data_IF_281890724171
#
_entry.id   IF_281890724171
#
_cell.length_a   1.000
_cell.length_b   1.000
_cell.length_c   1.000
_cell.angle_alpha   90.00
_cell.angle_beta   90.00
_cell.angle_gamma   90.00
#
_symmetry.space_group_name_H-M   'P 1'
#
loop_
_entity.id
_entity.type
_entity.pdbx_description
1 polymer ?
#
# COMPACT_ATOMS: atom_id res chain seq x y z
N UNK A 1 2.89 74.42 -31.26
CA UNK A 1 1.79 73.94 -31.44
C UNK A 1 2.99 72.86 -31.96
N UNK A 2 3.80 73.26 -31.21
CA UNK A 2 4.97 71.82 -31.32
C UNK A 2 5.10 70.70 -30.61
N UNK A 3 5.77 70.02 -30.71
CA UNK A 3 6.73 68.97 -29.95
C UNK A 3 5.79 67.64 -29.29
N UNK A 4 6.02 66.64 -30.40
CA UNK A 4 5.73 65.01 -29.67
C UNK A 4 5.75 64.23 -30.94
N UNK A 5 7.52 64.93 -31.55
CA UNK A 5 7.65 63.78 -32.74
C UNK A 5 9.29 63.71 -32.85
N UNK A 6 9.78 63.18 -31.30
CA UNK A 6 11.07 62.85 -31.09
C UNK A 6 11.60 61.41 -30.47
N UNK A 7 10.97 60.60 -30.06
CA UNK A 7 11.06 59.54 -29.32
C UNK A 7 10.95 58.40 -29.95
N UNK A 8 10.37 58.33 -30.55
CA UNK A 8 10.42 56.85 -31.28
C UNK A 8 11.47 55.88 -32.12
N UNK A 9 12.51 56.87 -32.48
CA UNK A 9 13.72 56.17 -33.55
C UNK A 9 14.75 55.93 -32.44
N UNK A 10 14.54 55.87 -31.60
CA UNK A 10 16.17 55.29 -30.52
C UNK A 10 15.60 53.56 -29.46
N UNK A 11 14.39 53.42 -30.10
CA UNK A 11 13.80 51.97 -29.71
C UNK A 11 14.47 50.79 -30.50
N UNK A 12 14.33 51.12 -31.81
CA UNK A 12 14.26 50.40 -32.62
C UNK A 12 15.74 49.65 -32.97
N UNK A 13 17.12 50.18 -32.29
CA UNK A 13 17.93 50.07 -32.78
C UNK A 13 18.90 49.09 -31.79
N UNK A 14 17.85 49.29 -30.13
CA UNK A 14 18.49 48.00 -29.12
C UNK A 14 17.72 46.66 -29.40
N UNK A 15 16.60 46.75 -30.07
CA UNK A 15 15.92 45.29 -30.66
C UNK A 15 16.91 44.63 -31.16
N UNK A 16 17.76 45.27 -32.40
CA UNK A 16 18.33 43.92 -33.45
C UNK A 16 19.83 43.50 -32.62
N UNK A 17 20.29 43.89 -31.53
CA UNK A 17 21.48 43.21 -30.37
C UNK A 17 20.99 42.81 -29.63
N UNK A 18 19.60 42.32 -29.62
CA UNK A 18 19.71 41.38 -28.14
C UNK A 18 18.72 39.81 -29.21
N UNK A 19 18.63 40.00 -30.61
CA UNK A 19 18.20 38.64 -31.35
C UNK A 19 19.69 38.37 -31.92
N UNK A 20 20.56 39.00 -31.60
CA UNK A 20 22.30 38.27 -32.30
C UNK A 20 22.84 37.49 -31.29
N UNK A 21 22.55 37.81 -30.21
CA UNK A 21 22.84 36.90 -29.07
C UNK A 21 22.52 35.41 -28.27
N UNK A 22 20.93 35.23 -29.36
CA UNK A 22 20.45 33.61 -29.10
C UNK A 22 20.75 32.75 -29.71
N UNK A 23 22.03 33.12 -30.55
CA UNK A 23 22.73 31.50 -30.99
C UNK A 23 23.70 31.02 -30.56
N UNK A 24 23.77 31.39 -29.18
CA UNK A 24 24.86 30.26 -28.43
C UNK A 24 24.10 28.77 -28.76
N UNK A 25 24.62 28.26 -29.48
CA UNK A 25 24.62 26.77 -29.80
C UNK A 25 25.00 25.93 -28.66
N UNK A 26 24.09 25.71 -27.66
CA UNK A 26 24.31 24.28 -26.86
C UNK A 26 25.12 23.45 -27.23
N UNK A 27 26.46 23.54 -26.31
CA UNK A 27 27.08 22.40 -26.70
C UNK A 27 26.42 21.34 -26.04
N UNK A 28 26.49 20.11 -26.76
CA UNK A 28 25.98 18.91 -26.79
C UNK A 28 26.41 18.58 -25.14
N UNK A 29 26.09 18.35 -23.99
CA UNK A 29 26.70 17.73 -22.99
C UNK A 29 27.16 16.13 -23.14
N UNK A 30 29.05 16.19 -22.79
CA UNK A 30 29.30 14.94 -22.87
C UNK A 30 28.56 14.01 -22.65
N UNK A 31 27.71 14.10 -21.86
CA UNK A 31 26.60 13.24 -21.31
C UNK A 31 26.20 12.15 -22.55
N UNK A 32 25.74 12.63 -23.51
CA UNK A 32 24.89 12.07 -24.96
C UNK A 32 25.36 11.52 -25.79
N UNK A 33 27.21 11.63 -25.86
CA UNK A 33 28.31 11.28 -26.24
C UNK A 33 28.32 10.07 -25.88
N UNK A 34 28.65 9.46 -24.62
CA UNK A 34 28.80 8.30 -23.83
C UNK A 34 27.76 7.45 -23.92
N UNK A 35 26.49 8.06 -24.68
CA UNK A 35 25.20 6.76 -24.33
C UNK A 35 24.99 6.29 -25.43
N UNK A 36 25.88 6.99 -26.83
CA UNK A 36 25.38 6.46 -28.27
C UNK A 36 26.89 5.65 -28.25
N UNK A 37 28.00 5.68 -27.50
CA UNK A 37 28.84 4.29 -27.33
C UNK A 37 28.91 3.48 -26.56
N UNK A 38 27.70 3.37 -25.50
CA UNK A 38 27.26 2.04 -24.63
C UNK A 38 27.19 1.34 -25.60
N UNK A 39 27.36 0.71 -26.98
CA UNK A 39 26.98 -0.69 -27.87
C UNK A 39 26.61 -1.31 -27.12
N UNK A 40 25.35 -1.91 -27.26
CA UNK A 40 24.38 -3.05 -27.40
C UNK A 40 25.22 -4.45 -26.96
N UNK A 41 26.19 -4.23 -25.79
CA UNK A 41 26.61 -5.22 -24.77
C UNK A 41 24.77 -5.53 -23.81
N UNK A 42 24.36 -6.64 -24.18
CA UNK A 42 23.07 -6.91 -23.61
C UNK A 42 23.66 -7.18 -22.26
N UNK A 43 23.59 -6.40 -21.08
CA UNK A 43 23.78 -6.60 -19.82
C UNK A 43 22.70 -7.40 -19.44
N UNK A 44 23.27 -8.57 -19.07
CA UNK A 44 22.37 -9.71 -18.63
C UNK A 44 22.16 -9.27 -17.49
N UNK A 45 21.05 -8.93 -17.01
CA UNK A 45 20.59 -8.44 -15.76
C UNK A 45 19.91 -9.65 -15.23
N UNK A 46 20.74 -10.33 -14.02
CA UNK A 46 21.06 -11.10 -12.76
C UNK A 46 20.42 -10.60 -11.84
N UNK A 47 19.15 -11.06 -11.30
CA UNK A 47 18.18 -11.16 -10.15
C UNK A 47 19.30 -11.25 -8.84
N UNK A 48 19.83 -10.74 -7.93
CA UNK A 48 20.31 -11.37 -6.66
C UNK A 48 19.75 -12.80 -6.41
N UNK A 49 20.61 -13.34 -5.79
CA UNK A 49 19.75 -14.75 -5.38
C UNK A 49 19.31 -14.27 -3.87
N UNK A 50 18.43 -15.54 -3.57
CA UNK A 50 17.54 -15.30 -2.32
C UNK A 50 17.91 -15.53 -1.25
N UNK A 51 19.24 -15.92 -1.64
CA UNK A 51 20.22 -16.56 -0.44
C UNK A 51 20.09 -15.36 0.35
N UNK A 52 20.63 -14.16 0.07
CA UNK A 52 20.75 -12.72 0.70
C UNK A 52 19.48 -12.19 1.71
N UNK A 53 18.51 -13.45 1.77
CA UNK A 53 17.37 -12.64 2.19
C UNK A 53 17.29 -13.61 3.62
N UNK A 54 16.88 -13.57 4.55
CA UNK A 54 16.42 -13.76 5.73
C UNK A 54 15.71 -14.94 5.95
N UNK A 55 15.81 -15.57 6.59
CA UNK A 55 14.67 -17.17 6.66
C UNK A 55 13.99 -16.86 7.97
N UNK A 56 12.79 -17.29 8.06
CA UNK A 56 12.43 -17.94 9.59
C UNK A 56 13.03 -18.67 10.46
N UNK A 57 13.41 -18.78 11.35
CA UNK A 57 13.56 -19.62 12.16
C UNK A 57 12.97 -21.12 12.40
N UNK A 58 12.99 -21.75 12.90
CA UNK A 58 12.21 -23.06 13.57
C UNK A 58 11.25 -22.93 14.88
N UNK A 59 11.89 -22.13 15.58
CA UNK A 59 11.13 -21.32 16.66
C UNK A 59 9.80 -20.38 16.25
N UNK A 60 10.07 -19.68 15.24
CA UNK A 60 9.06 -18.82 15.10
C UNK A 60 7.96 -19.51 14.75
N UNK A 61 8.06 -20.77 13.69
CA UNK A 61 7.11 -21.34 13.13
C UNK A 61 6.28 -22.29 13.79
N UNK A 62 6.98 -22.40 15.28
CA UNK A 62 6.18 -23.20 16.32
C UNK A 62 5.62 -22.17 16.85
N UNK A 63 5.42 -21.06 16.93
CA UNK A 63 4.67 -20.32 18.08
C UNK A 63 3.23 -19.39 16.90
N UNK A 64 3.12 -20.21 15.68
CA UNK A 64 2.02 -19.70 14.76
C UNK A 64 0.86 -20.24 15.47
N UNK A 65 0.44 -21.35 16.46
CA UNK A 65 -0.69 -21.59 17.23
C UNK A 65 -1.31 -20.62 17.79
N UNK A 66 -1.36 -19.75 18.09
CA UNK A 66 -1.51 -18.33 19.07
C UNK A 66 -2.78 -18.38 19.74
N UNK A 67 -2.49 -17.90 20.46
CA UNK A 67 -3.55 -17.28 22.06
C UNK A 67 -4.09 -16.34 21.23
N UNK A 68 -5.60 -16.37 20.84
CA UNK A 68 -6.33 -15.46 20.28
C UNK A 68 -6.84 -14.95 21.58
N UNK A 69 -6.62 -13.60 22.09
CA UNK A 69 -7.42 -13.16 22.99
C UNK A 69 -8.86 -13.40 23.17
N UNK A 70 -9.20 -13.64 21.79
CA UNK A 70 -11.27 -13.75 22.12
C UNK A 70 -11.17 -15.18 21.06
N UNK A 71 -12.34 -15.88 21.68
CA UNK A 71 -13.01 -17.09 20.93
C UNK A 71 -14.06 -15.96 19.88
N UNK A 72 -14.37 -16.98 19.30
CA UNK A 72 -15.65 -16.18 17.96
C UNK A 72 -16.79 -15.91 18.71
N UNK A 73 -17.16 -16.94 19.77
CA UNK A 73 -18.37 -16.41 21.20
C UNK A 73 -18.47 -15.26 21.50
N UNK A 74 -17.16 -14.86 21.95
CA UNK A 74 -16.96 -14.02 22.78
C UNK A 74 -17.25 -12.50 21.82
N UNK A 75 -16.36 -12.53 20.43
CA UNK A 75 -16.88 -11.34 19.96
C UNK A 75 -18.21 -11.50 19.30
N UNK A 76 -18.96 -12.79 19.11
CA UNK A 76 -20.53 -12.28 18.50
C UNK A 76 -21.38 -12.14 20.31
N UNK A 77 -21.04 -12.23 21.41
CA UNK A 77 -21.35 -11.92 22.38
C UNK A 77 -21.27 -10.42 22.77
N UNK A 78 -20.32 -9.62 22.13
CA UNK A 78 -19.95 -8.59 22.70
C UNK A 78 -20.70 -7.50 21.33
N UNK A 79 -20.99 -7.88 20.25
CA UNK A 79 -21.69 -7.57 19.35
C UNK A 79 -23.22 -7.90 19.44
N UNK A 80 -23.45 -8.51 20.10
CA UNK A 80 -25.13 -8.88 20.74
C UNK A 80 -25.19 -7.29 22.17
N UNK A 81 -24.25 -7.27 23.01
CA UNK A 81 -24.29 -6.71 23.78
C UNK A 81 -24.80 -5.13 23.69
N UNK A 82 -24.20 -4.91 22.42
CA UNK A 82 -24.17 -3.40 21.59
C UNK A 82 -25.42 -3.78 20.41
N UNK A 83 -26.51 -4.84 20.36
CA UNK A 83 -27.63 -4.32 19.86
C UNK A 83 -27.62 -5.10 18.65
N UNK A 84 -26.37 -5.71 18.16
CA UNK A 84 -25.85 -6.10 16.82
C UNK A 84 -26.15 -7.55 16.91
N UNK A 85 -26.93 -8.13 16.37
CA UNK A 85 -27.64 -9.54 16.29
C UNK A 85 -26.92 -9.60 14.69
N UNK A 86 -25.84 -11.26 14.67
CA UNK A 86 -25.53 -12.05 13.87
C UNK A 86 -24.69 -12.79 14.19
N UNK A 87 -24.02 -13.60 13.24
CA UNK A 87 -23.10 -14.95 13.38
C UNK A 87 -21.69 -14.20 12.64
N UNK A 88 -20.29 -15.20 13.30
CA UNK A 88 -19.20 -15.11 12.33
C UNK A 88 -19.32 -16.72 11.56
N UNK A 89 -19.05 -16.22 10.64
CA UNK A 89 -19.19 -17.26 9.13
C UNK A 89 -17.56 -17.68 8.75
N UNK A 90 -16.80 -16.93 9.37
CA UNK A 90 -15.14 -17.14 8.81
C UNK A 90 -14.29 -15.99 9.39
N UNK A 91 -13.32 -16.84 10.12
CA UNK A 91 -12.38 -16.59 10.53
C UNK A 91 -10.65 -16.95 9.86
N UNK A 92 -10.40 -15.93 9.45
CA UNK A 92 -8.75 -15.82 8.81
C UNK A 92 -7.55 -14.98 9.26
N UNK A 93 -7.08 -16.24 10.37
CA UNK A 93 -6.26 -15.98 11.05
C UNK A 93 -4.76 -15.33 10.19
N UNK A 94 -3.92 -14.13 9.92
CA UNK A 94 -2.90 -13.68 9.87
C UNK A 94 -2.06 -13.55 10.70
N UNK A 95 -0.57 -13.49 9.82
CA UNK A 95 0.40 -12.91 11.68
C UNK A 95 0.22 -12.00 12.02
N UNK A 96 0.00 -10.63 11.39
CA UNK A 96 -0.43 -9.45 12.21
C UNK A 96 -2.02 -9.54 12.82
N UNK A 97 -3.04 -9.49 11.89
CA UNK A 97 -4.28 -9.00 12.54
C UNK A 97 -4.83 -10.78 11.90
N UNK A 98 -6.20 -10.85 13.07
CA UNK A 98 -7.10 -11.68 12.41
C UNK A 98 -8.17 -11.22 11.99
N UNK A 99 -8.65 -11.79 10.47
CA UNK A 99 -10.07 -10.79 10.12
C UNK A 99 -10.58 -12.24 10.25
N UNK A 100 -12.53 -11.63 11.20
CA UNK A 100 -13.63 -12.35 10.98
C UNK A 100 -14.90 -11.38 10.77
N UNK A 101 -15.26 -12.69 9.62
CA UNK A 101 -16.25 -12.35 8.70
C UNK A 101 -17.41 -12.18 9.45
N UNK A 102 -18.21 -11.55 9.54
CA UNK A 102 -19.20 -11.17 10.38
C UNK A 102 -20.43 -11.03 9.74
N UNK A 103 -22.05 -12.28 9.67
CA UNK A 103 -22.88 -11.79 8.82
C UNK A 103 -24.18 -10.88 9.75
N UNK A 104 -24.46 -9.89 9.96
CA UNK A 104 -25.55 -9.18 10.21
C UNK A 104 -26.69 -9.72 10.00
N UNK A 105 -27.69 -9.80 11.16
CA UNK A 105 -28.59 -10.08 11.22
C UNK A 105 -29.46 -9.29 9.88
N UNK A 106 -30.78 -9.59 9.55
CA UNK A 106 -31.51 -8.92 8.22
C UNK A 106 -31.88 -7.57 9.32
N UNK A 107 -32.18 -5.94 8.47
CA UNK A 107 -32.34 -5.04 9.24
C UNK A 107 -31.47 -4.45 9.73
N UNK A 108 -29.86 -5.13 9.84
CA UNK A 108 -28.90 -4.31 10.58
C UNK A 108 -28.27 -3.16 9.60
N UNK A 109 -28.16 -2.13 10.12
CA UNK A 109 -27.36 -1.09 9.42
C UNK A 109 -25.95 -1.48 9.56
N UNK A 110 -24.85 -1.75 8.68
CA UNK A 110 -23.78 -1.55 8.52
C UNK A 110 -22.98 -0.59 9.23
N UNK A 111 -23.15 0.60 8.69
CA UNK A 111 -22.57 1.80 9.23
C UNK A 111 -23.32 1.91 11.17
N UNK A 112 -24.01 1.28 11.87
CA UNK A 112 -23.75 0.86 13.17
C UNK A 112 -22.42 -0.43 13.36
N UNK A 113 -22.20 -1.02 12.82
CA UNK A 113 -21.77 -1.90 13.35
C UNK A 113 -20.25 -1.52 12.77
N UNK A 114 -19.89 -0.27 11.99
CA UNK A 114 -18.67 0.05 11.80
C UNK A 114 -18.20 1.10 12.81
N UNK A 115 -19.37 1.87 13.44
CA UNK A 115 -19.28 2.79 14.78
C UNK A 115 -18.55 1.93 15.74
N UNK A 116 -19.14 0.62 15.98
CA UNK A 116 -18.53 0.11 16.94
C UNK A 116 -17.03 -0.52 17.36
N UNK A 117 -16.17 0.57 16.31
CA UNK A 117 -14.76 -0.41 16.08
C UNK A 117 -14.30 0.33 17.73
N UNK A 118 -14.40 1.25 18.14
CA UNK A 118 -13.85 1.71 19.33
C UNK A 118 -13.91 0.47 20.72
N UNK A 119 -15.25 0.48 20.54
CA UNK A 119 -15.80 0.00 21.86
C UNK A 119 -15.26 -2.06 21.25
N UNK A 120 -15.48 -1.95 20.34
CA UNK A 120 -14.88 -3.91 20.20
C UNK A 120 -13.65 -3.79 20.58
N UNK A 121 -12.81 -3.12 20.18
CA UNK A 121 -11.93 -2.97 20.42
C UNK A 121 -11.73 -2.95 22.14
N UNK A 122 -12.00 -2.49 22.82
CA UNK A 122 -12.40 -2.30 24.12
C UNK A 122 -12.16 -3.35 25.16
N UNK A 123 -13.49 -3.85 24.29
CA UNK A 123 -14.13 -5.29 25.14
C UNK A 123 -13.63 -6.40 24.95
N UNK A 124 -12.47 -6.39 23.44
CA UNK A 124 -11.92 -7.71 22.92
C UNK A 124 -10.03 -7.15 23.71
N UNK A 125 -9.68 -6.06 24.54
CA UNK A 125 -8.54 -5.90 24.62
C UNK A 125 -7.61 -5.51 23.82
N UNK A 126 -8.03 -5.46 22.49
CA UNK A 126 -7.25 -4.90 21.77
C UNK A 126 -6.71 -3.85 21.70
N UNK A 127 -5.63 -3.62 20.87
CA UNK A 127 -5.03 -1.80 20.54
C UNK A 127 -6.08 -1.27 19.13
N UNK A 128 -6.40 -1.70 18.95
CA UNK A 128 -7.77 -1.04 17.59
C UNK A 128 -8.62 -2.53 17.33
N UNK A 129 -9.89 -1.65 16.57
CA UNK A 129 -10.50 -2.62 15.61
C UNK A 129 -10.46 -1.94 14.32
N UNK A 130 -10.44 -2.55 13.33
CA UNK A 130 -10.79 -2.00 11.73
C UNK A 130 -11.82 -2.96 11.55
N UNK A 131 -13.23 -1.88 10.52
CA UNK A 131 -14.57 -2.94 10.49
C UNK A 131 -14.49 -1.80 9.37
N UNK A 132 -14.86 -3.16 7.95
CA UNK A 132 -14.80 -2.52 6.85
C UNK A 132 -15.94 -4.13 5.58
N UNK A 133 -16.21 -3.29 5.00
CA UNK A 133 -17.67 -4.19 4.21
C UNK A 133 -16.84 -4.85 3.42
N UNK A 134 -17.13 -5.97 3.09
CA UNK A 134 -16.22 -7.12 1.96
C UNK A 134 -16.93 -6.85 0.72
N UNK A 135 -16.35 -6.49 -0.46
CA UNK A 135 -16.56 -6.49 -1.95
C UNK A 135 -17.59 -7.62 -2.09
N UNK A 136 -18.66 -7.66 -2.77
CA UNK A 136 -19.60 -9.20 -3.50
C UNK A 136 -20.01 -10.05 -2.07
N UNK A 137 -19.57 -9.91 -0.98
CA UNK A 137 -20.23 -10.62 0.49
C UNK A 137 -21.40 -9.08 0.97
N UNK A 138 -22.08 -10.88 1.70
CA UNK A 138 -23.17 -9.70 2.45
C UNK A 138 -22.64 -9.60 4.31
N UNK A 139 -21.10 -10.03 4.09
CA UNK A 139 -20.29 -9.92 5.44
C UNK A 139 -19.87 -8.73 5.42
N UNK A 140 -19.09 -8.20 6.79
CA UNK A 140 -18.55 -7.44 7.16
C UNK A 140 -17.25 -7.84 7.84
N UNK A 141 -15.90 -7.71 7.51
CA UNK A 141 -15.16 -7.33 7.80
C UNK A 141 -14.95 -7.16 9.38
N UNK A 142 -14.25 -8.02 10.12
CA UNK A 142 -13.99 -6.97 11.87
C UNK A 142 -12.56 -7.70 11.90
N UNK A 143 -11.79 -7.02 11.47
CA UNK A 143 -10.41 -7.55 11.95
C UNK A 143 -9.49 -6.93 12.95
N UNK A 144 -8.74 -7.72 13.94
CA UNK A 144 -8.35 -7.37 15.09
C UNK A 144 -6.81 -7.59 15.60
N UNK A 145 -6.33 -6.80 15.74
CA UNK A 145 -4.77 -7.43 15.67
C UNK A 145 -4.09 -8.63 16.83
N UNK A 146 -3.72 -9.77 16.43
CA UNK A 146 -3.09 -10.27 17.26
C UNK A 146 -2.17 -10.13 18.36
N UNK A 147 -2.28 -10.77 19.65
CA UNK A 147 -1.02 -10.41 20.74
C UNK A 147 0.21 -10.64 20.33
N UNK A 148 0.30 -12.09 19.51
CA UNK A 148 1.84 -12.51 19.13
C UNK A 148 1.71 -12.16 17.29
N UNK A 149 2.64 -11.08 17.30
CA UNK A 149 2.50 -10.78 16.31
C UNK A 149 3.90 -11.34 15.77
N UNK A 150 3.57 -12.30 14.13
CA UNK A 150 4.59 -13.11 13.51
C UNK A 150 5.60 -12.02 12.54
N UNK A 151 6.71 -12.37 12.34
CA UNK A 151 7.35 -11.66 11.25
C UNK A 151 6.81 -12.31 10.21
N UNK A 152 7.10 -11.55 8.91
CA UNK A 152 6.66 -11.79 7.72
C UNK A 152 8.09 -11.64 6.84
N UNK A 153 8.60 -13.04 6.38
CA UNK A 153 9.57 -12.79 5.73
C UNK A 153 9.59 -13.27 4.66
N UNK A 154 10.30 -11.86 3.11
CA UNK A 154 9.97 -11.75 1.82
C UNK A 154 10.57 -13.04 1.47
N UNK A 155 11.48 -13.66 1.96
CA UNK A 155 12.01 -15.50 1.15
C UNK A 155 10.83 -16.28 1.01
N UNK A 156 9.93 -15.68 2.02
CA UNK A 156 8.68 -17.04 2.18
C UNK A 156 7.81 -16.69 0.87
N UNK A 157 7.34 -15.05 0.37
CA UNK A 157 6.78 -14.83 -0.75
C UNK A 157 7.14 -15.41 -1.64
N UNK A 158 8.56 -14.93 -1.75
CA UNK A 158 9.27 -15.21 -3.06
C UNK A 158 9.32 -17.05 -3.89
N UNK A 159 9.62 -17.80 -2.49
CA UNK A 159 9.56 -18.92 -2.54
C UNK A 159 8.46 -19.43 -2.82
N UNK A 160 7.25 -19.03 -2.62
CA UNK A 160 5.68 -19.18 -2.91
C UNK A 160 5.76 -20.23 -3.72
N UNK A 161 4.57 -20.72 -4.20
CA UNK A 161 4.18 -21.15 -5.33
C UNK A 161 3.11 -20.28 -6.16
N UNK A 162 2.96 -19.82 -5.60
CA UNK A 162 1.77 -18.71 -6.09
C UNK A 162 2.76 -17.79 -6.54
N UNK A 163 3.85 -17.20 -5.85
CA UNK A 163 4.20 -16.06 -6.43
C UNK A 163 5.32 -16.68 -7.82
N UNK A 164 5.84 -18.12 -7.91
CA UNK A 164 6.30 -18.64 -8.89
C UNK A 164 5.01 -18.48 -10.42
N UNK A 165 4.15 -18.61 -9.94
CA UNK A 165 2.65 -18.39 -11.36
C UNK A 165 3.20 -17.24 -12.09
N UNK A 166 3.84 -17.77 -13.36
CA UNK A 166 3.78 -16.09 -14.47
C UNK A 166 2.89 -14.84 -14.71
N UNK A 167 1.42 -15.71 -14.59
CA UNK A 167 0.25 -14.62 -14.90
C UNK A 167 0.30 -13.53 -13.38
N UNK A 168 0.52 -13.59 -12.41
CA UNK A 168 0.90 -12.42 -11.60
C UNK A 168 1.74 -11.25 -12.06
N UNK A 169 1.17 -10.19 -12.67
CA UNK A 169 1.96 -9.16 -13.02
C UNK A 169 2.12 -8.19 -12.02
N UNK A 170 2.24 -8.11 -10.90
CA UNK A 170 2.15 -7.50 -9.70
C UNK A 170 2.00 -8.62 -8.85
N UNK A 171 3.04 -9.23 -7.95
CA UNK A 171 3.26 -9.84 -6.68
C UNK A 171 2.48 -9.19 -5.50
#
# INVERSE_FOLDING_TARGET
KNTKESNYENFSAEKNDILNDTTRVQENFSFEQNLKSRNNQKIKFKLPLVDFLDYPTKKERTKSTAELNYDEKTLEKILLDFGVEGKIKKVSHGPVVTLNEFEPAAGIKVSKVINLSEDIARNTSSESARISTIPGRSTIGIELPNNLRENVYLSEIILSNEFSKKEIKLP
#
